data_IF_881168138573
#
_entry.id   IF_881168138573
#
_cell.length_a   1.000
_cell.length_b   1.000
_cell.length_c   1.000
_cell.angle_alpha   90.00
_cell.angle_beta   90.00
_cell.angle_gamma   90.00
#
_symmetry.space_group_name_H-M   'P 1'
#
loop_
_entity.id
_entity.type
_entity.pdbx_description
1 polymer ?
#
# COMPACT_ATOMS: atom_id res chain seq x y z
N UNK A 1 -46.90 4.28 48.36
CA UNK A 1 -47.12 4.89 46.97
C UNK A 1 -45.79 4.30 45.94
N UNK A 2 -46.00 3.42 45.82
CA UNK A 2 -44.46 2.74 44.46
C UNK A 2 -45.28 3.31 43.30
N UNK A 3 -44.02 3.77 42.76
CA UNK A 3 -43.91 4.32 41.45
C UNK A 3 -42.69 3.99 40.91
N UNK A 4 -42.37 2.61 39.78
CA UNK A 4 -41.28 2.36 39.21
C UNK A 4 -40.47 3.56 38.54
N UNK A 5 -39.33 3.50 38.36
CA UNK A 5 -38.20 4.21 37.56
C UNK A 5 -38.08 2.91 36.35
N UNK A 6 -38.59 2.61 35.19
CA UNK A 6 -38.36 1.82 34.28
C UNK A 6 -37.08 2.61 33.79
N UNK A 7 -36.56 1.01 33.86
CA UNK A 7 -35.02 0.98 32.99
C UNK A 7 -35.32 1.04 31.80
N UNK A 8 -34.82 2.46 30.97
CA UNK A 8 -34.14 2.04 29.39
C UNK A 8 -33.13 1.78 29.11
N UNK A 9 -33.40 0.57 28.82
CA UNK A 9 -32.14 -0.71 28.45
C UNK A 9 -31.57 0.30 27.03
N UNK A 10 -30.31 0.54 27.14
CA UNK A 10 -29.47 0.82 26.00
C UNK A 10 -29.36 -0.25 25.17
N UNK A 11 -29.76 -0.01 24.02
CA UNK A 11 -29.41 -0.77 22.77
C UNK A 11 -27.64 -0.34 21.82
N UNK A 12 -27.14 -0.31 22.57
CA UNK A 12 -25.80 0.43 21.76
C UNK A 12 -25.51 -1.15 20.44
N UNK A 13 -25.52 -0.57 18.96
CA UNK A 13 -25.45 -1.43 18.53
C UNK A 13 -23.99 -1.44 17.83
N UNK A 14 -23.28 -2.24 18.51
CA UNK A 14 -21.88 -2.71 17.81
C UNK A 14 -21.88 -2.99 16.65
N UNK A 15 -21.92 -2.22 15.71
CA UNK A 15 -21.37 -2.42 14.55
C UNK A 15 -19.43 -2.92 14.75
N UNK A 16 -19.78 -4.44 14.61
CA UNK A 16 -18.19 -4.95 14.38
C UNK A 16 -17.68 -4.79 13.16
N UNK A 17 -16.87 -3.60 12.54
CA UNK A 17 -16.62 -3.50 11.00
C UNK A 17 -15.26 -4.69 11.49
N UNK A 18 -15.17 -5.32 10.19
CA UNK A 18 -14.36 -6.18 10.29
C UNK A 18 -13.39 -5.44 9.65
N UNK A 19 -11.79 -5.10 10.56
CA UNK A 19 -10.65 -4.13 9.81
C UNK A 19 -10.30 -5.12 9.17
N UNK A 20 -10.10 -4.38 7.76
CA UNK A 20 -9.05 -4.79 7.01
C UNK A 20 -8.24 -5.58 6.95
N UNK A 21 -7.69 -7.27 7.04
CA UNK A 21 -6.74 -7.62 7.32
C UNK A 21 -5.24 -7.13 6.72
N UNK A 22 -4.20 -6.13 7.68
CA UNK A 22 -3.23 -5.53 7.33
C UNK A 22 -2.21 -5.13 6.02
N UNK A 23 -2.80 -4.11 5.89
CA UNK A 23 -2.61 -2.92 4.94
C UNK A 23 -0.75 -3.06 5.71
N UNK A 24 -0.10 -3.29 5.20
CA UNK A 24 1.75 -3.18 5.76
C UNK A 24 2.48 -2.75 4.93
N UNK A 25 2.82 -1.46 5.01
CA UNK A 25 4.43 -1.05 4.41
C UNK A 25 5.38 -1.51 4.89
N UNK A 26 6.70 -1.79 4.97
CA UNK A 26 7.92 -2.08 5.02
C UNK A 26 8.82 -1.97 4.16
N UNK A 27 9.58 -0.95 4.57
CA UNK A 27 11.26 -0.27 4.01
C UNK A 27 11.13 -1.63 4.06
N UNK A 28 12.97 -1.80 2.62
CA UNK A 28 13.85 -2.83 2.77
C UNK A 28 14.79 -2.44 3.84
N UNK A 29 15.88 -3.04 4.30
CA UNK A 29 16.67 -3.36 5.40
C UNK A 29 17.61 -2.28 4.95
N UNK A 30 18.08 -2.52 3.72
CA UNK A 30 18.92 -1.70 2.45
C UNK A 30 18.67 -0.16 2.83
N UNK A 31 19.57 0.97 2.98
CA UNK A 31 19.56 2.13 2.64
C UNK A 31 20.30 2.39 1.98
N UNK A 32 21.31 3.48 1.07
CA UNK A 32 22.16 4.11 1.25
C UNK A 32 22.89 4.07 -0.24
N UNK A 33 22.12 3.41 -1.39
CA UNK A 33 22.51 3.05 -2.66
C UNK A 33 22.94 4.68 -3.06
N UNK A 34 23.65 5.26 -3.40
CA UNK A 34 23.83 6.68 -4.42
C UNK A 34 23.70 6.80 -5.73
N UNK A 35 22.82 5.56 -6.62
CA UNK A 35 22.19 5.87 -7.76
C UNK A 35 20.71 5.75 -7.30
N UNK A 36 19.90 6.59 -7.21
CA UNK A 36 18.51 6.43 -6.37
C UNK A 36 17.88 7.22 -7.77
N UNK A 37 16.22 6.84 -7.74
CA UNK A 37 15.44 8.31 -8.31
C UNK A 37 14.72 9.13 -7.65
N UNK A 38 14.83 10.41 -8.32
CA UNK A 38 14.04 11.92 -7.35
C UNK A 38 12.60 11.13 -7.00
N UNK A 39 12.10 11.87 -6.02
CA UNK A 39 10.67 11.40 -5.46
C UNK A 39 9.84 12.15 -6.75
N UNK A 40 9.92 13.12 -7.56
CA UNK A 40 8.97 13.53 -8.39
C UNK A 40 8.89 12.33 -9.51
N UNK A 41 10.24 11.25 -9.97
CA UNK A 41 9.74 10.20 -10.95
C UNK A 41 9.76 9.58 -10.03
N UNK A 42 9.68 8.65 -8.82
CA UNK A 42 8.82 7.53 -7.82
C UNK A 42 7.37 7.85 -8.07
N UNK A 43 6.62 9.49 -8.13
CA UNK A 43 5.52 10.18 -8.16
C UNK A 43 4.86 9.34 -9.73
N UNK A 44 5.71 10.01 -10.47
CA UNK A 44 5.79 9.67 -12.00
C UNK A 44 5.66 8.11 -12.32
N UNK A 45 6.38 7.45 -11.87
CA UNK A 45 6.36 6.05 -11.71
C UNK A 45 4.93 5.55 -11.42
N UNK A 46 3.98 6.12 -10.21
CA UNK A 46 3.50 5.52 -9.69
C UNK A 46 1.94 5.83 -10.60
N UNK A 47 2.06 7.26 -11.18
CA UNK A 47 1.16 7.83 -12.06
C UNK A 47 0.98 6.65 -13.24
N UNK A 48 2.14 5.95 -13.88
CA UNK A 48 1.84 5.60 -15.02
C UNK A 48 2.33 4.43 -14.68
N UNK A 49 2.10 3.69 -13.61
CA UNK A 49 2.02 2.14 -13.09
C UNK A 49 0.49 2.11 -12.71
N UNK A 50 0.46 2.67 -11.38
CA UNK A 50 -1.05 2.62 -11.15
C UNK A 50 -2.67 3.17 -12.24
N UNK A 51 -1.98 3.80 -13.07
CA UNK A 51 -3.05 4.42 -14.34
C UNK A 51 -2.94 3.75 -14.91
N UNK A 52 -1.96 2.64 -15.23
CA UNK A 52 -1.98 1.72 -16.51
C UNK A 52 -3.04 0.47 -16.36
N UNK A 53 -2.82 -0.44 -16.86
CA UNK A 53 -3.44 -1.75 -16.57
C UNK A 53 -2.36 -2.47 -15.48
N UNK A 54 -1.34 -2.06 -15.56
CA UNK A 54 0.00 -3.14 -14.74
C UNK A 54 -0.75 -3.66 -13.61
N UNK A 55 -1.26 -2.67 -12.48
CA UNK A 55 -1.89 -3.30 -11.15
C UNK A 55 -2.95 -4.26 -11.43
N UNK A 56 -3.22 -5.03 -12.72
CA UNK A 56 -4.54 -6.12 -12.43
C UNK A 56 -3.81 -7.48 -12.81
N UNK A 57 -2.40 -7.73 -12.72
CA UNK A 57 -1.58 -8.90 -12.26
C UNK A 57 0.02 -8.40 -12.22
N UNK A 58 0.11 -9.60 -12.01
CA UNK A 58 1.80 -9.66 -11.53
C UNK A 58 2.56 -9.33 -13.21
N UNK A 59 3.56 -8.29 -12.62
CA UNK A 59 4.65 -7.85 -13.79
C UNK A 59 5.81 -6.99 -13.07
N UNK A 60 6.56 -6.87 -13.80
CA UNK A 60 7.39 -6.14 -13.65
C UNK A 60 8.21 -5.11 -14.43
N UNK A 61 8.07 -3.72 -14.19
CA UNK A 61 8.58 -2.81 -15.04
C UNK A 61 9.80 -1.92 -14.28
N UNK A 62 10.87 -1.31 -15.19
CA UNK A 62 12.03 -0.87 -14.89
C UNK A 62 11.83 0.77 -15.51
N UNK A 63 12.76 1.50 -14.78
CA UNK A 63 13.03 2.98 -15.06
C UNK A 63 13.87 3.26 -14.60
N UNK A 64 14.67 4.11 -15.58
CA UNK A 64 16.07 4.37 -14.98
C UNK A 64 16.96 3.40 -13.70
N UNK A 65 16.94 3.92 -12.28
CA UNK A 65 17.21 3.46 -11.30
C UNK A 65 15.93 3.11 -10.58
N UNK A 66 14.78 2.87 -10.82
CA UNK A 66 13.74 2.32 -10.23
C UNK A 66 13.37 1.30 -11.43
N UNK A 67 12.60 0.58 -10.09
CA UNK A 67 12.20 -0.58 -10.47
C UNK A 67 10.57 -0.79 -9.44
N UNK A 68 9.44 -1.24 -10.22
CA UNK A 68 8.10 -1.78 -9.67
C UNK A 68 7.89 -3.41 -10.11
N UNK A 69 7.82 -3.86 -8.99
CA UNK A 69 7.96 -5.76 -9.32
C UNK A 69 6.19 -5.73 -8.53
N UNK A 70 5.11 -6.22 -9.26
CA UNK A 70 3.78 -6.22 -8.68
C UNK A 70 3.58 -8.41 -8.77
N UNK A 71 3.44 -8.95 -7.53
CA UNK A 71 3.02 -10.23 -7.68
C UNK A 71 1.16 -10.27 -7.42
N UNK A 72 0.77 -10.18 -8.00
CA UNK A 72 -1.20 -10.85 -8.03
C UNK A 72 -1.91 -9.43 -8.51
N UNK A 73 -2.50 -9.21 -7.87
CA UNK A 73 -3.60 -7.91 -8.28
C UNK A 73 -4.49 -7.46 -7.41
N UNK A 74 -3.96 -5.79 -7.61
CA UNK A 74 -4.90 -4.88 -6.54
C UNK A 74 -6.62 -5.22 -6.78
N UNK A 75 -7.51 -5.18 -6.01
CA UNK A 75 -9.24 -5.05 -6.36
C UNK A 75 -9.22 -3.22 -7.40
N UNK A 76 -8.62 -2.81 -6.83
CA UNK A 76 -8.85 -0.81 -7.78
C UNK A 76 -7.61 -0.95 -8.34
N UNK A 77 -7.74 0.27 -9.28
CA UNK A 77 -6.28 1.64 -9.43
C UNK A 77 -5.86 2.27 -7.91
N UNK A 78 -7.37 2.47 -7.39
CA UNK A 78 -6.97 3.42 -6.29
C UNK A 78 -6.00 2.18 -5.14
N UNK A 79 -6.46 1.67 -5.27
CA UNK A 79 -5.09 0.82 -3.87
C UNK A 79 -4.36 0.23 -4.10
N UNK A 80 -4.08 0.17 -5.44
CA UNK A 80 -2.24 0.73 -6.18
C UNK A 80 -1.64 1.75 -5.97
N UNK A 81 -2.27 3.09 -5.83
CA UNK A 81 -2.27 4.19 -5.94
C UNK A 81 -1.86 4.16 -4.51
N UNK A 82 -2.37 4.10 -3.61
CA UNK A 82 -2.94 4.19 -2.11
C UNK A 82 -1.40 2.83 -1.36
N UNK A 83 -1.22 2.11 -2.09
CA UNK A 83 -0.41 1.34 -1.60
C UNK A 83 1.30 1.65 -2.36
N UNK A 84 1.23 2.17 -3.58
CA UNK A 84 2.54 2.55 -4.02
C UNK A 84 2.90 3.91 -2.96
N UNK A 85 1.87 4.93 -2.74
CA UNK A 85 2.20 6.08 -2.20
C UNK A 85 2.53 5.82 -0.64
N UNK A 86 2.15 4.43 0.20
CA UNK A 86 2.49 4.49 1.57
C UNK A 86 3.91 4.25 1.23
N UNK A 87 4.69 3.45 -0.26
CA UNK A 87 5.99 2.94 0.46
C UNK A 87 6.69 4.34 -0.03
N UNK A 88 6.56 5.02 -1.22
CA UNK A 88 6.89 6.51 -1.37
C UNK A 88 6.95 7.10 0.20
N UNK A 89 5.89 7.52 0.90
CA UNK A 89 5.69 8.27 2.35
C UNK A 89 6.74 7.19 3.43
N UNK A 90 6.79 6.09 3.33
CA UNK A 90 7.19 5.64 4.40
C UNK A 90 8.66 5.59 4.47
N UNK A 91 9.62 5.21 3.17
CA UNK A 91 10.22 5.02 2.74
C UNK A 91 11.73 5.82 2.14
N UNK A 92 10.98 6.81 1.39
CA UNK A 92 11.56 7.33 0.20
C UNK A 92 12.87 8.53 1.20
N UNK A 93 13.97 8.32 0.86
CA UNK A 93 15.25 9.49 1.35
C UNK A 93 15.67 8.57 2.76
N UNK A 94 14.94 7.20 3.26
CA UNK A 94 16.06 6.59 4.00
C UNK A 94 16.08 5.23 3.90
N UNK A 95 15.49 4.59 2.73
CA UNK A 95 15.87 3.40 2.26
C UNK A 95 15.53 3.33 0.88
N UNK A 96 16.11 2.36 0.42
CA UNK A 96 16.48 2.14 -0.88
C UNK A 96 15.19 1.74 -1.81
N UNK A 97 14.11 1.34 -0.98
CA UNK A 97 12.63 0.49 -1.33
C UNK A 97 11.95 0.44 -0.02
N UNK A 98 10.75 -0.46 -1.15
CA UNK A 98 9.73 -0.84 0.10
C UNK A 98 8.70 -1.76 -0.49
N UNK A 99 7.76 -2.24 0.52
CA UNK A 99 6.83 -3.77 0.34
C UNK A 99 5.73 -3.05 0.72
N UNK A 100 4.74 -3.33 -0.30
CA UNK A 100 3.23 -2.92 0.27
C UNK A 100 2.94 -4.52 -0.08
N UNK A 101 2.05 -5.21 1.04
CA UNK A 101 1.06 -5.94 0.88
C UNK A 101 -0.40 -6.00 0.90
N UNK A 102 -1.28 -5.99 0.19
CA UNK A 102 -2.41 -6.00 0.16
C UNK A 102 -3.61 -7.37 0.09
N UNK A 103 -4.35 -7.32 0.92
CA UNK A 103 -5.17 -8.22 0.71
C UNK A 103 -6.56 -8.36 0.91
N UNK A 104 -7.67 -8.46 -0.01
CA UNK A 104 -9.03 -7.75 0.53
C UNK A 104 -10.00 -8.63 -0.70
N UNK A 105 -11.04 -9.21 -0.27
CA UNK A 105 -12.16 -9.75 -1.04
C UNK A 105 -11.41 -10.80 -2.17
N UNK A 106 -10.24 -11.60 -1.25
CA UNK A 106 -10.12 -12.32 -2.73
C UNK A 106 -9.11 -12.41 -3.54
N UNK A 107 -8.57 -11.07 -3.20
CA UNK A 107 -7.63 -10.11 -4.28
C UNK A 107 -6.47 -10.46 -3.31
N UNK A 108 -5.28 -10.33 -4.10
CA UNK A 108 -3.70 -10.71 -3.29
C UNK A 108 -2.80 -9.82 -4.03
N UNK A 109 -2.15 -8.63 -3.69
CA UNK A 109 -0.90 -7.86 -4.18
C UNK A 109 0.39 -7.82 -2.96
N UNK A 110 1.61 -7.91 -3.66
CA UNK A 110 2.60 -7.80 -3.33
C UNK A 110 2.93 -6.74 -4.28
N UNK A 111 3.11 -5.35 -3.45
CA UNK A 111 3.82 -4.60 -4.52
C UNK A 111 5.35 -4.08 -3.84
N UNK A 112 6.57 -4.37 -4.80
CA UNK A 112 7.82 -4.45 -4.19
C UNK A 112 8.14 -3.07 -5.19
N UNK A 113 8.79 -2.07 -4.33
CA UNK A 113 9.15 -0.81 -5.55
C UNK A 113 10.48 -0.60 -5.00
N UNK A 114 11.62 -0.38 -5.53
CA UNK A 114 13.05 -0.08 -6.02
C UNK A 114 12.82 1.24 -6.07
N UNK A 115 13.44 2.19 -5.30
CA UNK A 115 13.90 3.70 -6.11
C UNK A 115 15.04 4.21 -6.33
N UNK A 116 16.19 2.42 -6.26
CA UNK A 116 17.45 2.72 -6.04
C UNK A 116 17.82 1.88 -7.02
N UNK A 117 18.76 1.49 -7.74
CA UNK A 117 19.71 0.63 -8.01
C UNK A 117 21.17 0.27 -7.69
N UNK A 118 21.23 -0.65 -7.20
CA UNK A 118 22.37 -0.94 -6.21
C UNK A 118 23.64 -1.78 -6.63
N UNK A 119 23.80 -2.03 -8.22
CA UNK A 119 24.61 -2.89 -8.49
C UNK A 119 25.85 -1.96 -9.07
#
# INVERSE_FOLDING_TARGET
>A
MQFNFASFAVAAVAAAYALPTALATACYSAGGCQQCETETSMYDARQSFCGSNDWQGSTSVGWGYGRVTLDGSFATSQECFDGFNSIIQTCYGSKDGGIYTYEYNGHNARLDVDFCDCE
#
